data_IF_925142799083
#
_entry.id   IF_925142799083
#
_cell.length_a   1.000
_cell.length_b   1.000
_cell.length_c   1.000
_cell.angle_alpha   90.00
_cell.angle_beta   90.00
_cell.angle_gamma   90.00
#
_symmetry.space_group_name_H-M   'P 1'
#
loop_
_entity.id
_entity.type
_entity.pdbx_description
1 polymer ?
#
# COMPACT_ATOMS: atom_id res chain seq x y z
N UNK A 1 -45.61 -14.03 -12.38
CA UNK A 1 -46.19 -13.41 -11.77
C UNK A 1 -45.02 -13.70 -10.14
N UNK A 2 -44.41 -12.58 -9.65
CA UNK A 2 -44.31 -12.16 -8.22
C UNK A 2 -44.44 -13.33 -6.84
N UNK A 3 -43.49 -13.58 -5.84
CA UNK A 3 -42.72 -12.78 -5.12
C UNK A 3 -41.87 -14.43 -4.26
N UNK A 4 -40.45 -13.70 -4.13
CA UNK A 4 -39.70 -14.59 -3.25
C UNK A 4 -39.29 -13.63 -1.77
N UNK A 5 -39.67 -13.94 -0.52
CA UNK A 5 -39.73 -13.36 0.61
C UNK A 5 -38.22 -13.58 1.01
N UNK A 6 -37.45 -13.27 1.62
CA UNK A 6 -36.54 -13.47 2.97
C UNK A 6 -35.19 -12.94 2.96
N UNK A 7 -35.18 -11.30 3.75
CA UNK A 7 -35.09 -11.30 4.90
C UNK A 7 -33.42 -11.81 5.49
N UNK A 8 -32.70 -10.00 5.62
CA UNK A 8 -31.27 -10.03 6.27
C UNK A 8 -31.61 -10.08 7.74
N UNK A 9 -31.17 -10.84 8.23
CA UNK A 9 -30.40 -10.20 9.48
C UNK A 9 -30.18 -11.67 10.62
N UNK A 10 -28.88 -11.87 11.19
CA UNK A 10 -28.78 -11.64 12.71
C UNK A 10 -27.13 -11.95 13.03
N UNK A 11 -26.70 -11.49 13.20
CA UNK A 11 -25.01 -12.01 13.79
C UNK A 11 -25.05 -11.91 15.63
N UNK A 12 -24.74 -12.90 16.34
CA UNK A 12 -25.23 -13.36 17.49
C UNK A 12 -23.91 -13.37 17.88
N UNK A 13 -23.79 -12.54 19.48
CA UNK A 13 -22.78 -12.59 20.15
C UNK A 13 -22.60 -13.36 21.60
N UNK A 14 -21.22 -13.38 21.66
CA UNK A 14 -20.90 -14.00 22.90
C UNK A 14 -20.83 -14.88 23.75
N UNK A 15 -20.63 -15.22 24.66
CA UNK A 15 -20.40 -15.57 26.03
C UNK A 15 -19.41 -17.32 26.25
N UNK A 16 -18.01 -17.08 27.02
CA UNK A 16 -18.43 -18.35 28.44
C UNK A 16 -16.95 -18.36 27.89
N UNK A 17 -16.05 -18.65 29.23
CA UNK A 17 -15.96 -18.74 30.82
C UNK A 17 -14.95 -18.88 31.85
N UNK A 18 -14.84 -18.25 32.67
CA UNK A 18 -13.47 -17.81 33.74
C UNK A 18 -13.81 -19.33 34.66
N UNK A 19 -12.44 -19.82 34.61
CA UNK A 19 -12.23 -20.47 35.91
C UNK A 19 -10.98 -21.17 35.75
N UNK A 20 -9.58 -21.22 36.47
CA UNK A 20 -9.21 -20.78 38.04
C UNK A 20 -7.61 -21.18 38.05
N UNK A 21 -7.37 -20.67 39.08
CA UNK A 21 -6.24 -20.80 40.32
C UNK A 21 -5.23 -21.77 40.00
N UNK A 22 -3.86 -20.95 40.50
CA UNK A 22 -2.77 -21.63 41.04
C UNK A 22 -1.45 -21.41 41.09
N UNK A 23 -0.37 -21.10 42.40
CA UNK A 23 0.68 -21.63 42.68
C UNK A 23 2.35 -21.03 42.32
N UNK A 24 2.65 -19.80 42.94
CA UNK A 24 4.20 -19.88 43.71
C UNK A 24 5.19 -19.16 42.97
N UNK A 25 5.75 -18.53 43.48
CA UNK A 25 6.88 -17.98 43.09
C UNK A 25 8.04 -18.97 42.79
N UNK A 26 9.35 -18.33 41.78
CA UNK A 26 10.49 -18.26 42.39
C UNK A 26 11.53 -17.31 41.42
N UNK A 27 12.15 -16.27 42.19
CA UNK A 27 13.16 -15.23 41.93
C UNK A 27 14.41 -16.10 40.74
N UNK A 28 14.40 -15.30 39.65
CA UNK A 28 15.96 -15.25 38.60
C UNK A 28 16.28 -13.98 38.42
N UNK A 29 16.89 -13.15 39.14
CA UNK A 29 17.75 -12.40 38.58
C UNK A 29 18.27 -12.21 36.95
N UNK A 30 17.59 -11.80 36.03
CA UNK A 30 18.03 -11.49 34.86
C UNK A 30 18.67 -10.30 34.81
N UNK A 31 19.88 -10.24 34.77
CA UNK A 31 20.68 -9.20 34.60
C UNK A 31 20.39 -8.87 33.04
N UNK A 32 19.73 -7.82 32.87
CA UNK A 32 19.33 -7.07 31.83
C UNK A 32 20.88 -5.68 31.74
N UNK A 33 21.88 -7.35 30.95
CA UNK A 33 22.93 -6.48 30.58
C UNK A 33 22.36 -6.01 29.34
N UNK A 34 22.90 -4.73 29.06
CA UNK A 34 22.52 -3.65 28.17
C UNK A 34 23.41 -3.89 27.06
N UNK A 35 22.50 -4.76 26.14
CA UNK A 35 22.10 -4.54 24.69
C UNK A 35 21.81 -3.45 24.02
N UNK A 36 21.77 -3.27 22.76
CA UNK A 36 21.09 -2.01 22.58
C UNK A 36 19.47 -2.30 21.67
N UNK A 37 19.17 -2.32 22.89
CA UNK A 37 17.41 -2.30 22.67
C UNK A 37 16.63 -1.13 21.98
N UNK A 38 16.45 -0.49 21.08
CA UNK A 38 15.99 0.38 21.20
C UNK A 38 15.21 1.23 19.44
N UNK A 39 16.10 1.01 19.10
CA UNK A 39 15.79 1.99 17.78
C UNK A 39 15.27 0.94 16.18
N UNK A 40 15.29 -0.45 16.33
CA UNK A 40 15.14 -0.40 15.36
C UNK A 40 13.70 -0.85 15.18
N UNK A 41 12.77 -1.34 16.05
CA UNK A 41 11.32 -1.74 16.78
C UNK A 41 10.48 -0.41 16.29
N UNK A 42 11.02 0.57 16.49
CA UNK A 42 10.69 1.97 16.23
C UNK A 42 10.27 2.25 14.81
N UNK A 43 11.05 2.10 13.92
CA UNK A 43 11.11 2.58 12.84
C UNK A 43 10.36 1.04 11.78
N UNK A 44 10.26 0.09 12.08
CA UNK A 44 9.79 -0.95 11.69
C UNK A 44 8.07 -0.65 11.55
N UNK A 45 8.05 -0.71 13.19
CA UNK A 45 6.24 -0.05 12.99
C UNK A 45 6.17 0.84 12.74
N UNK A 46 7.04 2.21 12.46
CA UNK A 46 6.81 3.34 11.96
C UNK A 46 6.42 3.19 10.42
N UNK A 47 7.47 2.53 9.92
CA UNK A 47 7.43 2.30 8.19
C UNK A 47 5.83 1.52 8.21
N UNK A 48 5.54 0.35 8.44
CA UNK A 48 4.16 -0.09 8.66
C UNK A 48 2.87 0.92 8.65
N UNK A 49 3.40 1.87 9.40
CA UNK A 49 1.65 2.84 9.84
C UNK A 49 2.03 3.57 8.64
N UNK A 50 3.15 4.02 8.07
CA UNK A 50 3.07 5.01 7.20
C UNK A 50 2.68 3.89 5.67
N UNK A 51 2.86 2.86 5.31
CA UNK A 51 2.51 1.82 4.54
C UNK A 51 0.73 1.72 4.70
N UNK A 52 0.39 1.32 5.93
CA UNK A 52 -1.24 1.09 5.93
C UNK A 52 -2.10 2.54 5.58
N UNK A 53 -1.33 3.90 5.67
CA UNK A 53 -1.83 5.39 5.46
C UNK A 53 -1.98 5.54 4.27
N UNK A 54 -0.66 4.84 3.83
CA UNK A 54 -0.76 5.20 2.21
C UNK A 54 -1.51 4.34 1.03
N UNK A 55 -2.19 3.52 1.79
CA UNK A 55 -2.78 2.19 1.33
C UNK A 55 -4.26 2.36 1.44
N UNK A 56 -4.75 3.27 2.52
CA UNK A 56 -6.16 3.77 3.21
C UNK A 56 -6.18 4.69 1.63
N UNK A 57 -4.97 5.67 1.93
CA UNK A 57 -5.70 7.05 1.15
C UNK A 57 -5.65 6.75 -0.53
N UNK A 58 -5.12 5.35 -0.73
CA UNK A 58 -4.91 5.16 -2.48
C UNK A 58 -6.53 4.63 -1.99
N UNK A 59 -7.22 3.61 -1.45
CA UNK A 59 -8.17 3.13 -1.47
C UNK A 59 -9.06 4.02 -1.71
N UNK A 60 -9.37 5.18 -0.55
CA UNK A 60 -10.32 6.04 -0.40
C UNK A 60 -10.43 6.86 -1.45
N UNK A 61 -9.32 7.04 -2.56
CA UNK A 61 -9.50 8.29 -3.62
C UNK A 61 -9.62 6.86 -4.83
N UNK A 62 -9.49 5.68 -5.23
CA UNK A 62 -10.13 4.95 -5.82
C UNK A 62 -11.28 4.64 -5.74
N UNK A 63 -11.95 4.41 -4.42
CA UNK A 63 -13.46 4.66 -4.60
C UNK A 63 -14.01 5.97 -4.77
N UNK A 64 -13.56 7.22 -4.43
CA UNK A 64 -14.20 8.41 -5.00
C UNK A 64 -14.36 8.70 -6.31
N UNK A 65 -13.17 8.44 -7.20
CA UNK A 65 -13.09 8.31 -8.93
C UNK A 65 -14.02 7.33 -9.09
N UNK A 66 -14.09 6.03 -8.44
CA UNK A 66 -14.97 5.13 -9.13
C UNK A 66 -16.80 5.52 -9.02
N UNK A 67 -17.22 6.06 -7.86
CA UNK A 67 -18.35 7.06 -7.71
C UNK A 67 -18.34 8.26 -8.75
N UNK A 68 -17.69 9.44 -8.78
CA UNK A 68 -17.75 10.02 -9.67
C UNK A 68 -17.58 9.61 -11.38
N UNK A 69 -16.93 8.47 -11.91
CA UNK A 69 -17.13 8.09 -13.02
C UNK A 69 -18.37 7.30 -13.54
N UNK A 70 -19.16 7.15 -12.40
CA UNK A 70 -20.34 6.18 -12.90
C UNK A 70 -20.36 5.06 -13.55
N UNK A 71 -19.45 4.70 -13.57
CA UNK A 71 -19.23 3.29 -14.69
C UNK A 71 -20.30 2.24 -15.50
N UNK A 72 -20.19 2.09 -16.30
CA UNK A 72 -21.27 0.88 -17.01
C UNK A 72 -21.07 -0.54 -16.11
N UNK A 73 -21.79 -1.55 -16.05
CA UNK A 73 -21.41 -2.85 -15.56
C UNK A 73 -20.17 -3.33 -16.63
N UNK A 74 -20.37 -3.00 -17.66
CA UNK A 74 -19.26 -3.28 -19.30
C UNK A 74 -17.68 -3.04 -18.35
N UNK A 75 -17.80 -1.56 -17.74
CA UNK A 75 -16.36 -0.89 -17.96
C UNK A 75 -15.77 -1.90 -16.30
N UNK A 76 -16.35 -2.86 -15.91
CA UNK A 76 -15.93 -2.59 -14.38
C UNK A 76 -14.94 -3.37 -14.83
N UNK A 77 -14.78 -4.51 -15.76
CA UNK A 77 -13.49 -4.91 -15.61
C UNK A 77 -12.95 -4.68 -16.46
N UNK A 78 -12.33 -3.47 -16.98
CA UNK A 78 -11.21 -2.65 -17.11
C UNK A 78 -10.84 -1.84 -16.12
N UNK A 79 -11.55 -1.77 -15.45
CA UNK A 79 -11.76 -0.82 -13.80
C UNK A 79 -10.97 -1.62 -12.40
N UNK A 80 -10.78 -2.94 -12.58
CA UNK A 80 -10.42 -4.06 -12.52
C UNK A 80 -9.10 -3.96 -12.49
N UNK A 81 -9.05 -4.04 -13.89
CA UNK A 81 -7.52 -4.38 -14.40
C UNK A 81 -6.51 -2.86 -14.18
N UNK A 82 -7.04 -1.95 -14.67
CA UNK A 82 -6.72 -0.68 -14.24
C UNK A 82 -5.96 -0.28 -12.39
N UNK A 83 -6.97 -1.17 -11.95
CA UNK A 83 -6.60 -0.79 -10.48
C UNK A 83 -5.67 -1.60 -9.72
N UNK A 84 -5.62 -2.71 -10.36
CA UNK A 84 -4.93 -4.06 -10.09
C UNK A 84 -3.09 -3.14 -10.85
N UNK A 85 -3.22 -3.25 -11.93
CA UNK A 85 -1.56 -2.75 -12.75
C UNK A 85 -1.25 -1.55 -11.91
N UNK A 86 -2.09 -0.22 -11.78
CA UNK A 86 -1.82 0.75 -10.87
C UNK A 86 -1.39 0.17 -9.37
N UNK A 87 -1.48 -0.84 -8.34
CA UNK A 87 -1.11 -0.60 -7.54
C UNK A 87 0.53 -0.59 -7.60
N UNK A 88 1.35 -0.08 -6.71
CA UNK A 88 2.62 0.02 -6.60
C UNK A 88 3.14 -1.15 -5.97
N UNK A 89 3.83 -2.54 -6.96
CA UNK A 89 3.92 -3.68 -6.55
C UNK A 89 4.45 -3.37 -4.44
N UNK A 90 3.92 -3.86 -3.54
CA UNK A 90 4.21 -3.82 -2.52
C UNK A 90 5.97 -3.75 -1.86
N UNK A 91 5.95 -2.23 -1.75
CA UNK A 91 7.31 -1.49 -1.15
C UNK A 91 7.20 -2.15 0.35
N UNK A 92 8.25 -3.12 0.60
CA UNK A 92 8.01 -3.73 2.11
C UNK A 92 8.73 -2.62 2.75
N UNK A 93 8.11 -1.87 2.74
CA UNK A 93 8.91 -0.07 3.40
C UNK A 93 9.00 -0.08 4.70
N UNK A 94 10.46 -0.59 5.37
CA UNK A 94 10.72 -1.01 6.35
C UNK A 94 12.04 -1.82 6.31
N UNK A 95 11.21 -2.93 6.22
CA UNK A 95 11.93 -4.23 6.32
C UNK A 95 13.31 -4.40 5.06
N UNK A 96 12.83 -3.70 4.18
CA UNK A 96 13.68 -4.07 2.77
C UNK A 96 14.51 -3.06 2.14
N UNK A 97 14.81 -2.03 3.26
CA UNK A 97 15.79 -0.76 2.94
C UNK A 97 16.92 -1.21 3.86
N UNK A 98 16.86 -1.51 4.81
CA UNK A 98 18.17 -2.46 5.44
C UNK A 98 18.89 -3.72 4.80
N UNK A 99 18.08 -4.58 4.31
CA UNK A 99 18.88 -5.99 3.61
C UNK A 99 19.35 -5.11 2.39
N UNK A 100 18.73 -4.38 1.98
CA UNK A 100 18.87 -3.37 0.43
C UNK A 100 20.45 -2.37 0.37
N UNK A 101 20.50 -2.15 1.80
CA UNK A 101 21.55 -1.17 2.12
C UNK A 101 22.51 -2.04 2.80
N UNK A 102 22.57 -2.98 3.66
CA UNK A 102 23.59 -3.81 3.40
C UNK A 102 24.18 -4.77 2.37
N UNK A 103 23.16 -4.97 1.20
CA UNK A 103 23.64 -5.79 0.26
C UNK A 103 24.38 -4.92 -0.87
N UNK A 104 23.92 -3.59 -0.71
CA UNK A 104 24.96 -2.57 -1.49
C UNK A 104 26.47 -2.07 -1.02
N UNK A 105 26.76 -2.57 0.58
CA UNK A 105 28.00 -2.20 1.10
C UNK A 105 28.74 -3.34 0.76
N UNK A 106 28.62 -4.34 0.44
CA UNK A 106 29.14 -5.70 0.02
C UNK A 106 29.83 -5.52 -1.45
N UNK A 107 28.93 -5.06 -2.16
CA UNK A 107 29.48 -4.50 -3.81
C UNK A 107 30.49 -3.41 -4.11
N UNK A 108 31.35 -3.58 -4.61
CA UNK A 108 32.63 -2.68 -5.46
C UNK A 108 31.68 -1.78 -6.37
N UNK A 109 32.33 -0.76 -6.45
CA UNK A 109 31.58 0.91 -7.44
C UNK A 109 31.04 0.34 -8.01
N UNK A 110 31.69 -0.02 -9.37
CA UNK A 110 30.76 -0.84 -10.78
C UNK A 110 29.77 -1.87 -10.73
N UNK A 111 29.79 -3.01 -9.71
CA UNK A 111 28.89 -3.90 -9.57
C UNK A 111 27.46 -3.26 -9.04
N UNK A 112 28.04 -1.95 -8.32
CA UNK A 112 26.93 -1.04 -7.50
C UNK A 112 25.97 -0.15 -8.51
N UNK A 113 26.99 0.38 -9.28
CA UNK A 113 26.55 1.14 -10.68
C UNK A 113 25.65 -0.16 -11.70
N UNK A 114 25.69 -1.58 -12.05
CA UNK A 114 25.07 -1.95 -13.05
C UNK A 114 23.70 -2.74 -12.26
N UNK A 115 23.74 -2.98 -10.74
CA UNK A 115 22.58 -3.31 -9.80
C UNK A 115 21.62 -2.14 -9.74
N UNK A 116 22.31 -0.65 -9.86
CA UNK A 116 21.16 0.70 -9.57
C UNK A 116 20.48 0.74 -11.48
N UNK A 117 21.81 -0.05 -12.15
CA UNK A 117 20.93 0.25 -13.58
C UNK A 117 19.64 -0.52 -14.00
N UNK A 118 19.75 -2.15 -13.16
CA UNK A 118 18.97 -3.13 -13.36
C UNK A 118 17.94 -2.70 -12.74
N UNK A 119 18.31 -2.69 -11.40
CA UNK A 119 16.73 -1.74 -10.72
C UNK A 119 16.03 -0.60 -11.55
N UNK A 120 17.00 0.83 -12.17
CA UNK A 120 16.32 1.26 -12.82
C UNK A 120 15.31 0.54 -13.91
N UNK A 121 15.83 -0.23 -15.07
CA UNK A 121 15.04 -0.91 -16.09
C UNK A 121 14.03 -1.64 -15.37
N UNK A 122 13.91 -1.94 -14.52
CA UNK A 122 12.77 -2.64 -13.97
C UNK A 122 11.70 -2.19 -12.95
N UNK A 123 12.28 -0.85 -12.91
CA UNK A 123 10.97 0.48 -12.46
C UNK A 123 10.34 0.58 -13.62
N UNK A 124 11.26 1.21 -14.37
CA UNK A 124 11.10 1.62 -16.26
C UNK A 124 10.02 0.67 -16.06
N UNK A 125 10.42 -0.85 -16.70
CA UNK A 125 9.11 -1.99 -16.94
C UNK A 125 7.77 -1.70 -16.60
N UNK A 126 7.39 -1.73 -15.14
CA UNK A 126 6.59 -1.12 -14.31
C UNK A 126 6.10 0.02 -14.28
N UNK A 127 6.45 0.89 -14.68
CA UNK A 127 6.05 2.26 -14.82
C UNK A 127 5.29 2.58 -16.40
N UNK A 128 5.52 1.38 -17.47
CA UNK A 128 5.57 1.16 -18.67
C UNK A 128 3.86 0.57 -19.07
N UNK A 129 3.97 -0.34 -18.25
CA UNK A 129 2.78 -1.51 -17.89
C UNK A 129 1.75 -0.73 -17.56
N UNK A 130 1.85 -0.13 -16.31
CA UNK A 130 1.23 0.75 -15.36
C UNK A 130 0.34 1.97 -16.72
N UNK A 131 1.49 2.60 -17.61
CA UNK A 131 0.62 3.56 -18.36
C UNK A 131 0.11 3.09 -19.45
N UNK A 132 0.38 1.56 -19.32
CA UNK A 132 -0.61 0.74 -20.87
C UNK A 132 -1.75 0.57 -20.07
N UNK A 133 -2.00 0.28 -18.56
CA UNK A 133 -3.06 -0.29 -18.26
C UNK A 133 -3.88 1.00 -18.29
N UNK A 134 -3.50 2.51 -18.07
CA UNK A 134 -3.91 3.60 -17.68
C UNK A 134 -4.39 3.79 -19.26
N UNK A 135 -3.78 3.57 -20.31
CA UNK A 135 -4.48 4.37 -21.68
C UNK A 135 -5.48 3.05 -22.10
N UNK A 136 -5.71 1.34 -21.85
CA UNK A 136 -6.34 0.85 -22.08
C UNK A 136 -7.65 1.04 -21.09
N UNK A 137 -8.03 1.44 -20.02
CA UNK A 137 -8.42 1.84 -19.38
C UNK A 137 -9.46 3.16 -19.90
N UNK A 138 -8.62 4.07 -20.03
CA UNK A 138 -8.89 5.84 -20.98
C UNK A 138 -9.57 5.65 -21.60
N UNK A 139 -9.34 4.39 -23.18
CA UNK A 139 -10.35 4.26 -24.33
C UNK A 139 -11.42 3.60 -24.04
N UNK A 140 -12.05 3.17 -22.63
CA UNK A 140 -13.36 2.26 -22.59
C UNK A 140 -14.36 3.47 -21.93
N UNK A 141 -13.55 4.93 -21.24
CA UNK A 141 -13.97 5.95 -20.69
C UNK A 141 -15.03 6.69 -22.01
N UNK A 142 -16.20 7.18 -21.97
CA UNK A 142 -16.88 8.01 -22.84
C UNK A 142 -16.24 9.17 -22.66
N UNK A 143 -16.69 10.19 -23.40
CA UNK A 143 -16.07 11.99 -23.26
C UNK A 143 -16.67 12.68 -22.20
N UNK A 144 -18.01 12.29 -21.15
CA UNK A 144 -17.62 12.79 -20.30
C UNK A 144 -16.89 12.13 -18.80
N UNK A 145 -16.88 10.95 -18.67
CA UNK A 145 -15.85 9.87 -17.80
C UNK A 145 -14.20 10.29 -18.30
N UNK A 146 -14.13 10.59 -19.17
CA UNK A 146 -12.50 11.06 -20.11
C UNK A 146 -12.38 12.29 -19.09
N UNK A 147 -13.31 13.51 -19.15
CA UNK A 147 -12.75 14.62 -18.31
C UNK A 147 -13.06 14.57 -16.48
N UNK A 148 -13.48 13.54 -16.19
CA UNK A 148 -13.35 13.03 -14.80
C UNK A 148 -12.04 12.96 -14.41
N UNK A 149 -11.98 11.34 -15.47
CA UNK A 149 -10.58 10.73 -15.00
C UNK A 149 -9.46 11.55 -14.98
N UNK A 150 -9.43 12.68 -16.12
CA UNK A 150 -8.25 14.04 -16.50
C UNK A 150 -8.14 14.60 -14.87
N UNK A 151 -9.27 15.23 -14.41
CA UNK A 151 -9.30 16.28 -13.68
C UNK A 151 -8.95 15.29 -12.08
N UNK A 152 -9.03 14.13 -11.95
CA UNK A 152 -8.85 13.42 -10.50
C UNK A 152 -8.10 12.36 -10.21
N UNK A 153 -7.61 11.62 -11.73
CA UNK A 153 -6.75 10.41 -11.75
C UNK A 153 -5.56 10.47 -11.44
N UNK A 154 -4.83 11.62 -11.55
CA UNK A 154 -3.25 12.13 -11.22
C UNK A 154 -3.28 13.14 -10.24
N UNK A 155 -2.61 13.26 -9.54
CA UNK A 155 -2.36 14.54 -8.69
C UNK A 155 -1.83 15.45 -9.44
N UNK A 156 -2.09 16.91 -8.89
CA UNK A 156 -2.07 17.89 -9.77
C UNK A 156 0.11 17.91 -8.96
N UNK A 157 0.56 18.26 -10.08
CA UNK A 157 2.22 18.42 -10.20
C UNK A 157 2.82 19.57 -9.00
N UNK A 158 1.64 20.48 -8.93
CA UNK A 158 1.57 21.70 -8.45
C UNK A 158 1.46 21.87 -6.65
N UNK A 159 0.64 20.45 -6.19
CA UNK A 159 0.14 20.23 -5.01
C UNK A 159 1.35 19.19 -4.28
N UNK A 160 2.58 18.73 -5.34
CA UNK A 160 3.62 17.90 -4.63
C UNK A 160 5.02 18.75 -4.62
N UNK A 161 4.46 19.73 -5.12
CA UNK A 161 5.59 20.68 -5.15
C UNK A 161 6.28 21.40 -3.77
N UNK A 162 5.41 21.46 -2.72
CA UNK A 162 4.86 22.05 -1.35
C UNK A 162 6.12 22.07 -0.29
N UNK A 163 6.14 20.27 -0.14
CA UNK A 163 6.67 20.17 0.54
C UNK A 163 8.17 19.91 0.49
N UNK A 164 9.27 20.32 -0.40
CA UNK A 164 10.64 20.50 -0.47
C UNK A 164 10.87 22.17 -0.23
N UNK A 165 10.93 22.99 0.62
CA UNK A 165 11.55 24.06 0.52
C UNK A 165 12.53 23.58 2.29
N UNK A 166 13.61 23.93 1.27
CA UNK A 166 14.39 23.75 2.83
C UNK A 166 14.50 24.14 3.93
N UNK A 167 14.96 23.38 5.31
CA UNK A 167 15.25 23.71 6.14
C UNK A 167 17.05 23.89 6.19
N UNK A 168 17.64 24.83 5.80
CA UNK A 168 19.04 25.52 5.91
C UNK A 168 19.40 25.95 7.31
#
# INVERSE_FOLDING_TARGET
MKLIPGSFTKRALMVGLIAGSGILAASSFAMTAGGPAGKDGCDARQGQKIHAKWEARRAEHLSELKEKLKLSPEQEAAWNTFTHATQPGMRHAGADRQAMRSEFEKLSTPQRLDKMMAMSDARRTRMLERNQAIKAFYAQLNPEQQKVFDAEAMPDPMRARGHHRFQS
#
